data_IF_607324213297
#
_entry.id   IF_607324213297
#
_cell.length_a   1.000
_cell.length_b   1.000
_cell.length_c   1.000
_cell.angle_alpha   90.00
_cell.angle_beta   90.00
_cell.angle_gamma   90.00
#
_symmetry.space_group_name_H-M   'P 1'
#
loop_
_entity.id
_entity.type
_entity.pdbx_description
1 polymer ?
#
# COMPACT_ATOMS: atom_id res chain seq x y z
N UNK A 1 49.74 -14.69 45.35
CA UNK A 1 50.16 -15.10 44.34
C UNK A 1 48.95 -14.27 43.09
N UNK A 2 49.50 -13.70 41.87
CA UNK A 2 49.81 -13.77 40.44
C UNK A 2 47.86 -13.13 40.34
N UNK A 3 47.69 -11.44 40.09
CA UNK A 3 47.90 -11.60 39.18
C UNK A 3 46.80 -10.13 38.77
N UNK A 4 46.26 -8.53 38.89
CA UNK A 4 46.49 -8.15 37.38
C UNK A 4 45.00 -8.56 36.46
N UNK A 5 44.30 -7.88 36.31
CA UNK A 5 44.09 -6.32 36.30
C UNK A 5 42.64 -5.84 35.62
N UNK A 6 41.91 -4.43 35.96
CA UNK A 6 41.52 -3.29 35.28
C UNK A 6 39.80 -3.81 34.74
N UNK A 7 38.92 -3.20 35.80
CA UNK A 7 37.76 -2.63 35.19
C UNK A 7 37.53 -2.33 33.44
N UNK A 8 35.92 -2.89 33.19
CA UNK A 8 35.40 -1.81 32.41
C UNK A 8 34.14 -2.04 33.17
N UNK A 9 33.60 -1.11 33.50
CA UNK A 9 31.85 -0.39 33.83
C UNK A 9 31.21 -0.48 32.87
N UNK A 10 29.88 -1.07 32.78
CA UNK A 10 28.75 -0.49 32.62
C UNK A 10 27.31 -1.31 33.13
N UNK A 11 26.57 -0.39 34.00
CA UNK A 11 25.54 -0.89 34.30
C UNK A 11 24.50 -1.74 32.93
N UNK A 12 23.04 -1.96 33.64
CA UNK A 12 21.80 -2.24 32.81
C UNK A 12 22.21 -3.60 32.08
N UNK A 13 21.84 -4.68 32.73
CA UNK A 13 20.25 -5.28 32.68
C UNK A 13 20.25 -6.39 33.41
N UNK A 14 19.31 -6.80 34.59
CA UNK A 14 18.89 -7.47 34.87
C UNK A 14 17.50 -7.94 34.46
N UNK A 15 17.39 -8.28 32.99
CA UNK A 15 16.22 -8.45 32.35
C UNK A 15 16.50 -9.39 31.40
N UNK A 16 18.01 -10.18 31.70
CA UNK A 16 18.41 -11.34 30.67
C UNK A 16 17.57 -12.81 30.71
N UNK A 17 17.28 -12.93 31.54
CA UNK A 17 15.93 -14.24 32.17
C UNK A 17 14.88 -14.68 31.78
N UNK A 18 14.71 -13.68 31.09
CA UNK A 18 12.71 -13.95 30.86
C UNK A 18 12.34 -13.80 29.30
N UNK A 19 13.57 -12.91 28.44
CA UNK A 19 13.43 -13.13 27.24
C UNK A 19 13.74 -14.61 26.51
N UNK A 20 13.88 -15.56 27.23
CA UNK A 20 14.39 -17.20 26.44
C UNK A 20 12.97 -18.01 26.22
N UNK A 21 12.00 -17.31 26.68
CA UNK A 21 10.65 -18.50 26.63
C UNK A 21 9.31 -17.78 25.65
N UNK A 22 10.14 -16.67 24.33
CA UNK A 22 8.97 -16.73 23.31
C UNK A 22 9.92 -17.02 21.88
N UNK A 23 10.39 -17.87 22.37
CA UNK A 23 11.07 -18.49 20.90
C UNK A 23 9.98 -19.08 20.34
N UNK A 24 9.38 -18.75 19.48
CA UNK A 24 8.10 -19.28 18.58
C UNK A 24 7.91 -18.22 17.25
N UNK A 25 9.10 -18.43 16.50
CA UNK A 25 8.83 -18.78 15.01
C UNK A 25 8.75 -17.00 14.50
N UNK A 26 10.08 -16.14 14.16
CA UNK A 26 9.56 -15.25 13.20
C UNK A 26 10.34 -16.05 12.20
N UNK A 27 9.77 -15.89 11.00
CA UNK A 27 9.63 -16.12 10.11
C UNK A 27 10.68 -15.33 9.52
N UNK A 28 11.93 -15.27 8.86
CA UNK A 28 12.67 -14.27 8.16
C UNK A 28 11.39 -13.86 7.15
N UNK A 29 11.61 -12.46 6.89
CA UNK A 29 11.02 -11.92 5.85
C UNK A 29 11.76 -11.81 4.60
N UNK A 30 11.47 -12.77 3.69
CA UNK A 30 12.24 -12.91 2.44
C UNK A 30 11.45 -11.22 1.57
N UNK A 31 12.32 -10.40 1.72
CA UNK A 31 11.66 -9.56 0.26
C UNK A 31 12.44 -9.76 -0.90
N UNK A 32 11.74 -10.90 -1.77
CA UNK A 32 11.59 -10.76 -3.02
C UNK A 32 11.97 -9.89 -3.56
N UNK A 33 12.77 -9.25 -4.03
CA UNK A 33 13.21 -8.10 -4.88
C UNK A 33 13.22 -8.12 -5.90
N UNK A 34 12.98 -9.00 -7.18
CA UNK A 34 13.04 -9.70 -8.36
C UNK A 34 13.44 -8.19 -9.11
N UNK A 35 14.72 -7.22 -9.00
CA UNK A 35 14.95 -6.76 -10.08
C UNK A 35 15.22 -6.99 -11.78
N UNK A 36 14.67 -6.45 -12.53
CA UNK A 36 14.67 -6.94 -14.49
C UNK A 36 15.81 -5.81 -14.76
N UNK A 37 17.09 -6.17 -14.65
CA UNK A 37 18.27 -5.56 -15.30
C UNK A 37 18.09 -5.69 -16.31
N UNK A 38 17.83 -4.75 -17.26
CA UNK A 38 18.20 -4.68 -18.50
C UNK A 38 19.76 -3.27 -18.71
N UNK A 39 20.60 -3.97 -19.60
CA UNK A 39 21.57 -3.14 -19.96
C UNK A 39 21.25 -2.37 -21.10
N UNK A 40 21.15 -1.34 -20.64
CA UNK A 40 21.22 -0.28 -21.65
C UNK A 40 20.39 1.21 -21.32
N UNK A 41 19.86 1.89 -20.80
CA UNK A 41 19.57 2.94 -20.03
C UNK A 41 18.34 2.69 -18.59
N UNK A 42 18.80 3.38 -18.07
CA UNK A 42 18.15 3.36 -16.77
C UNK A 42 17.25 2.98 -16.51
N UNK A 43 16.95 1.69 -15.82
CA UNK A 43 15.72 0.98 -15.73
C UNK A 43 14.88 1.59 -14.58
N UNK A 44 14.01 2.65 -14.90
CA UNK A 44 13.16 3.21 -13.90
C UNK A 44 12.70 1.78 -13.13
N UNK A 45 12.42 1.28 -11.41
CA UNK A 45 11.84 0.72 -10.75
C UNK A 45 10.73 0.78 -10.99
N UNK A 46 10.42 -0.53 -11.39
CA UNK A 46 8.83 -0.59 -11.39
C UNK A 46 8.33 -0.78 -10.11
N UNK A 47 7.68 -0.42 -9.53
CA UNK A 47 7.10 -0.57 -8.33
C UNK A 47 5.96 -1.68 -8.57
N UNK A 48 5.64 -2.84 -8.11
CA UNK A 48 4.75 -3.81 -8.23
C UNK A 48 3.94 -3.95 -7.08
N UNK A 49 2.73 -3.77 -7.37
CA UNK A 49 1.12 -3.57 -6.26
C UNK A 49 0.48 -4.45 -6.22
N UNK A 50 0.54 -5.32 -5.06
CA UNK A 50 -0.38 -6.55 -4.21
C UNK A 50 -1.65 -6.06 -4.18
N UNK A 51 -2.29 -6.23 -5.19
CA UNK A 51 -3.79 -5.70 -5.45
C UNK A 51 -4.66 -6.69 -3.78
N UNK A 52 -5.93 -6.55 -3.51
CA UNK A 52 -6.86 -6.73 -2.55
C UNK A 52 -8.08 -6.38 -3.50
N UNK A 53 -8.89 -7.46 -3.41
CA UNK A 53 -10.19 -7.14 -3.90
C UNK A 53 -11.03 -7.62 -3.04
N UNK A 54 -11.87 -6.67 -2.60
CA UNK A 54 -13.17 -6.77 -1.91
C UNK A 54 -14.16 -7.68 -1.98
N UNK A 55 -15.12 -7.81 -1.35
CA UNK A 55 -16.78 -9.21 -2.01
C UNK A 55 -16.85 -8.07 -2.84
N UNK A 56 -17.50 -8.37 -3.46
CA UNK A 56 -18.44 -7.45 -5.18
C UNK A 56 -17.54 -6.82 -5.53
N UNK A 57 -16.17 -6.96 -6.13
CA UNK A 57 -15.63 -6.01 -6.78
C UNK A 57 -15.65 -6.28 -7.74
N UNK A 58 -15.86 -5.18 -9.28
CA UNK A 58 -15.90 -5.61 -10.53
C UNK A 58 -14.98 -5.11 -10.95
N UNK A 59 -14.02 -4.19 -11.04
CA UNK A 59 -13.25 -3.46 -11.65
C UNK A 59 -12.07 -2.32 -11.16
N UNK A 60 -11.31 -1.67 -11.47
CA UNK A 60 -10.61 -0.62 -11.23
C UNK A 60 -10.31 -0.07 -12.67
N UNK A 61 -9.99 1.73 -12.50
CA UNK A 61 -9.35 1.86 -13.56
C UNK A 61 -8.78 3.44 -13.32
N UNK A 62 -7.57 2.89 -13.48
CA UNK A 62 -6.56 1.95 -13.99
C UNK A 62 -6.32 0.61 -13.50
N UNK A 63 -6.37 -0.45 -14.01
CA UNK A 63 -6.19 -1.71 -13.66
C UNK A 63 -4.85 -1.56 -12.99
N UNK A 64 -4.85 -3.22 -12.01
CA UNK A 64 -3.79 -2.78 -11.39
C UNK A 64 -2.28 -3.47 -12.35
N UNK A 65 -1.38 -2.71 -11.34
CA UNK A 65 0.02 -2.40 -11.66
C UNK A 65 -0.19 -1.53 -13.69
N UNK A 66 -0.83 -1.05 -14.31
CA UNK A 66 -0.94 -0.23 -14.86
C UNK A 66 0.58 0.38 -15.32
N UNK A 67 1.27 0.47 -16.47
CA UNK A 67 2.15 1.66 -16.56
C UNK A 67 1.34 2.92 -17.50
N UNK A 68 1.54 4.06 -16.98
CA UNK A 68 0.31 5.13 -17.99
C UNK A 68 1.84 6.26 -18.50
N UNK A 69 1.35 6.73 -19.28
CA UNK A 69 2.09 7.40 -19.82
C UNK A 69 1.76 9.37 -19.22
N UNK A 70 0.50 9.52 -18.86
CA UNK A 70 -0.19 10.23 -18.27
C UNK A 70 -0.70 9.86 -16.83
N UNK A 71 -0.61 10.82 -16.09
CA UNK A 71 -1.61 10.78 -14.88
C UNK A 71 -3.21 10.81 -15.36
N UNK A 72 -4.00 9.43 -15.52
CA UNK A 72 -5.46 9.80 -15.79
C UNK A 72 -6.00 10.38 -14.78
N UNK A 73 -7.37 11.32 -15.41
CA UNK A 73 -8.00 11.79 -15.25
C UNK A 73 -9.07 11.42 -13.48
N UNK A 74 -9.28 10.04 -13.77
CA UNK A 74 -9.71 9.20 -12.81
C UNK A 74 -9.16 7.97 -12.04
N UNK A 75 -8.70 8.09 -10.66
CA UNK A 75 -9.13 6.49 -10.19
C UNK A 75 -10.37 6.48 -10.11
N UNK A 76 -11.25 4.55 -10.39
CA UNK A 76 -12.32 4.14 -10.17
C UNK A 76 -12.05 3.14 -9.76
N UNK A 77 -13.29 2.50 -8.94
CA UNK A 77 -13.04 0.78 -8.45
C UNK A 77 -14.67 0.76 -8.39
N UNK A 78 -15.46 0.10 -8.92
CA UNK A 78 -16.23 -0.40 -9.40
C UNK A 78 -16.82 -2.01 -8.54
N UNK A 79 -18.41 -1.75 -8.29
CA UNK A 79 -18.92 -2.92 -7.58
C UNK A 79 -20.03 -3.59 -8.65
N UNK A 80 -20.51 -4.50 -7.71
CA UNK A 80 -21.85 -5.28 -8.26
C UNK A 80 -23.15 -5.00 -7.60
N UNK A 81 -23.13 -4.13 -6.52
CA UNK A 81 -23.86 -3.26 -5.58
C UNK A 81 -23.91 -2.00 -5.18
N UNK A 82 -24.78 -1.18 -5.21
CA UNK A 82 -24.96 0.43 -4.44
C UNK A 82 -23.81 0.13 -3.37
N UNK A 83 -23.09 1.11 -3.30
CA UNK A 83 -22.59 1.80 -1.85
C UNK A 83 -22.95 2.82 -1.11
N UNK A 84 -22.97 2.62 0.26
CA UNK A 84 -23.29 3.46 1.15
C UNK A 84 -22.43 4.61 1.05
N UNK A 85 -23.15 5.72 1.64
CA UNK A 85 -21.61 7.52 1.52
C UNK A 85 -21.14 7.12 1.94
N UNK A 86 -20.62 6.34 3.41
CA UNK A 86 -19.69 6.21 4.27
C UNK A 86 -18.25 5.49 3.28
N UNK A 87 -18.51 5.04 2.45
CA UNK A 87 -17.40 4.29 1.90
C UNK A 87 -16.22 5.27 1.63
N UNK A 88 -15.37 4.83 1.55
CA UNK A 88 -13.99 6.02 1.34
C UNK A 88 -13.09 5.42 0.10
N UNK A 89 -12.48 6.14 -0.20
CA UNK A 89 -11.26 5.79 -1.15
C UNK A 89 -10.24 7.12 -0.73
N UNK A 90 -8.87 6.37 -0.72
CA UNK A 90 -7.60 7.08 -0.64
C UNK A 90 -6.73 6.86 -1.74
N UNK A 91 -5.69 7.96 -1.81
CA UNK A 91 -3.96 8.03 -2.69
C UNK A 91 -3.26 8.30 -1.84
N UNK A 92 -2.39 7.20 -2.14
CA UNK A 92 -0.73 8.12 -1.81
C UNK A 92 0.15 8.16 -3.17
N UNK A 93 0.81 8.55 -3.07
CA UNK A 93 1.85 9.21 -4.79
C UNK A 93 2.86 9.11 -3.79
N UNK A 94 4.15 8.07 -4.51
CA UNK A 94 5.07 7.85 -3.94
C UNK A 94 5.53 7.53 -2.44
N UNK A 95 4.44 7.08 -1.89
CA UNK A 95 4.35 6.75 -0.27
C UNK A 95 3.58 7.77 0.59
N UNK A 96 3.29 9.04 -0.07
CA UNK A 96 2.92 10.16 0.23
C UNK A 96 1.59 10.57 -0.06
N UNK A 97 0.74 10.71 0.97
CA UNK A 97 -1.04 11.05 0.72
C UNK A 97 -0.92 12.09 -0.15
N UNK A 98 -2.19 11.79 -1.10
CA UNK A 98 -2.47 12.88 -2.06
C UNK A 98 -4.07 13.31 -1.45
N UNK A 99 -4.39 14.59 -1.26
CA UNK A 99 -5.63 15.34 -0.75
C UNK A 99 -6.41 15.03 -1.58
N UNK A 100 -7.25 14.49 -1.79
CA UNK A 100 -8.42 14.27 -2.72
C UNK A 100 -10.06 13.62 -2.35
N UNK A 101 -11.05 14.49 -2.50
CA UNK A 101 -12.16 13.88 -2.18
C UNK A 101 -12.30 11.99 -3.03
N UNK A 102 -13.44 11.35 -1.95
CA UNK A 102 -13.92 10.28 -2.65
C UNK A 102 -15.35 10.87 -3.39
N UNK A 103 -16.11 10.45 -4.42
CA UNK A 103 -16.74 10.84 -5.15
C UNK A 103 -17.40 9.18 -5.36
N UNK A 104 -19.36 9.42 -6.17
CA UNK A 104 -19.78 8.51 -6.41
C UNK A 104 -20.54 8.54 -7.60
N UNK A 105 -20.06 7.52 -8.33
CA UNK A 105 -21.35 7.68 -9.47
C UNK A 105 -22.45 8.02 -9.10
N UNK A 106 -23.56 8.13 -10.54
CA UNK A 106 -25.30 8.37 -9.88
C UNK A 106 -26.31 7.34 -9.35
N UNK A 107 -25.26 6.15 -9.55
CA UNK A 107 -26.22 4.95 -8.90
C UNK A 107 -25.13 4.50 -7.74
N UNK A 108 -24.73 4.10 -7.57
CA UNK A 108 -23.05 4.73 -6.01
C UNK A 108 -23.19 3.33 -6.44
N UNK A 109 -22.87 2.93 -7.83
CA UNK A 109 -21.97 1.41 -7.99
C UNK A 109 -20.36 1.58 -7.64
N UNK A 110 -19.78 2.66 -8.15
CA UNK A 110 -18.73 3.03 -8.00
C UNK A 110 -17.62 4.70 -7.36
N UNK A 111 -16.94 4.05 -6.93
CA UNK A 111 -16.20 5.26 -6.01
C UNK A 111 -15.37 5.85 -7.35
N UNK A 112 -15.08 6.97 -7.15
CA UNK A 112 -13.73 7.45 -8.27
C UNK A 112 -13.02 8.83 -6.78
N UNK A 113 -11.66 8.91 -7.63
CA UNK A 113 -11.11 10.17 -6.75
C UNK A 113 -10.64 10.80 -8.12
N UNK A 114 -11.32 12.43 -8.47
CA UNK A 114 -10.67 13.04 -9.29
C UNK A 114 -9.10 13.32 -9.58
N UNK A 115 -8.24 13.55 -10.16
CA UNK A 115 -6.75 13.08 -10.60
C UNK A 115 -6.71 14.44 -10.98
N UNK A 116 -6.23 15.31 -10.95
CA UNK A 116 -5.05 16.42 -11.27
C UNK A 116 -4.13 16.29 -12.80
N UNK A 117 -4.08 16.52 -13.87
CA UNK A 117 -3.28 16.48 -14.80
C UNK A 117 -2.06 17.43 -13.94
N UNK A 118 -0.77 16.99 -13.89
CA UNK A 118 0.52 17.05 -13.69
C UNK A 118 0.47 16.75 -12.11
N UNK A 119 -0.21 16.06 -11.13
CA UNK A 119 0.10 15.49 -9.96
C UNK A 119 1.42 14.74 -10.40
N UNK A 120 2.00 14.42 -11.30
CA UNK A 120 3.84 13.75 -11.49
C UNK A 120 3.70 12.33 -11.66
N UNK A 121 4.93 12.26 -12.43
CA UNK A 121 5.23 11.02 -12.44
C UNK A 121 5.61 10.06 -10.79
N UNK A 122 5.50 8.51 -11.33
CA UNK A 122 5.74 7.83 -9.87
C UNK A 122 4.39 6.97 -9.91
N UNK A 123 5.18 6.09 -8.53
CA UNK A 123 3.80 4.83 -8.13
C UNK A 123 2.83 5.90 -7.51
N UNK A 124 1.46 4.86 -7.70
CA UNK A 124 0.72 5.28 -7.29
C UNK A 124 -0.31 4.58 -6.17
N UNK A 125 -0.81 4.30 -5.23
CA UNK A 125 -1.66 3.45 -4.79
C UNK A 125 -3.05 3.48 -4.01
N UNK A 126 -4.21 3.16 -4.75
CA UNK A 126 -5.49 3.51 -4.04
C UNK A 126 -5.42 2.57 -2.84
N UNK A 127 -6.54 3.03 -2.23
CA UNK A 127 -6.81 2.22 -1.15
C UNK A 127 -8.52 2.47 -0.73
N UNK A 128 -9.62 1.64 -0.73
CA UNK A 128 -10.43 1.83 -0.37
C UNK A 128 -11.10 0.47 0.54
N UNK A 129 -12.61 1.38 0.86
CA UNK A 129 -13.17 0.60 2.18
C UNK A 129 -14.66 0.56 1.37
N UNK A 130 -14.96 -0.33 0.84
CA UNK A 130 -16.57 -0.56 0.44
C UNK A 130 -17.61 -0.61 1.32
N UNK A 131 -18.68 0.05 1.99
CA UNK A 131 -19.48 -0.23 2.73
C UNK A 131 -20.53 -0.60 2.42
N UNK A 132 -21.71 -1.15 2.71
CA UNK A 132 -23.23 -1.21 2.10
C UNK A 132 -24.31 -1.03 2.73
N UNK A 133 -25.55 -0.51 3.11
CA UNK A 133 -26.45 0.56 3.29
C UNK A 133 -26.71 -0.66 4.72
N UNK A 134 -26.09 -1.66 4.96
CA UNK A 134 -26.29 -2.54 6.49
C UNK A 134 -25.06 -2.12 7.60
N UNK A 135 -24.46 -1.79 6.52
CA UNK A 135 -22.75 -0.68 7.49
C UNK A 135 -21.87 -1.83 7.49
N UNK A 136 -21.97 -3.05 6.89
CA UNK A 136 -21.06 -4.16 6.25
C UNK A 136 -20.13 -3.55 5.47
N UNK A 137 -18.46 -3.54 6.07
CA UNK A 137 -17.47 -2.77 5.37
C UNK A 137 -16.42 -3.74 4.54
N UNK A 138 -15.85 -3.79 3.74
CA UNK A 138 -14.83 -4.32 3.21
C UNK A 138 -13.74 -3.72 2.77
N UNK A 139 -12.03 -4.01 2.61
CA UNK A 139 -11.10 -3.11 1.80
C UNK A 139 -10.60 -3.88 0.78
N UNK A 140 -10.05 -3.17 0.27
CA UNK A 140 -9.33 -3.65 -1.22
C UNK A 140 -8.33 -2.27 -1.31
N UNK A 141 -7.60 -2.75 -2.44
CA UNK A 141 -6.22 -1.94 -2.83
C UNK A 141 -6.14 -2.36 -4.54
N UNK A 142 -5.46 -1.53 -4.93
CA UNK A 142 -4.37 -1.95 -6.38
C UNK A 142 -3.52 -0.48 -6.36
N UNK A 143 -2.69 -0.63 -7.54
CA UNK A 143 -2.02 0.56 -7.74
C UNK A 143 -1.77 0.82 -9.34
N UNK A 144 -0.97 1.61 -9.60
CA UNK A 144 -0.40 2.32 -10.79
C UNK A 144 1.02 3.28 -10.73
N UNK A 145 1.26 3.35 -12.10
CA UNK A 145 2.74 3.83 -12.47
C UNK A 145 2.27 4.69 -13.66
N UNK A 146 2.71 6.36 -13.41
CA UNK A 146 2.84 7.20 -14.37
C UNK A 146 4.46 7.07 -14.90
N UNK A 147 4.53 7.14 -15.73
CA UNK A 147 5.91 7.90 -16.58
C UNK A 147 6.23 9.03 -16.79
#
# INVERSE_FOLDING_TARGET
>A
MKGLLVIVVIVAAFGLVYALLLAGGEAPAVADETAVVNTNGAATPLTIFREVRSEGWTSSTPINNALLDQVPEQARVTFIFALDPSSTMTLTRNGEPVEVATQFTQDSSTMLLDLTEGQGSGPYLVEYRACIATGICTSGRFGFTVR
#
